data_IF_657560920399
#
_entry.id   IF_657560920399
#
_cell.length_a   1.000
_cell.length_b   1.000
_cell.length_c   1.000
_cell.angle_alpha   90.00
_cell.angle_beta   90.00
_cell.angle_gamma   90.00
#
_symmetry.space_group_name_H-M   'P 1'
#
loop_
_entity.id
_entity.type
_entity.pdbx_description
1 polymer ?
#
# COMPACT_ATOMS: atom_id res chain seq x y z
N UNK A 1 2.08 -4.23 13.48
CA UNK A 1 2.40 -4.49 12.29
C UNK A 1 2.15 -2.91 11.48
N UNK A 2 2.60 -3.20 10.26
CA UNK A 2 2.85 -2.23 9.26
C UNK A 2 1.89 -3.02 8.04
N UNK A 3 1.02 -1.85 7.51
CA UNK A 3 0.69 -2.36 6.04
C UNK A 3 1.68 -2.04 5.43
N UNK A 4 2.08 -2.87 3.73
CA UNK A 4 2.51 -2.51 2.66
C UNK A 4 1.65 -2.37 1.50
N UNK A 5 2.11 -1.17 0.67
CA UNK A 5 1.41 -1.07 -0.08
C UNK A 5 2.52 -1.95 -0.83
N UNK A 6 2.11 -2.22 -2.32
CA UNK A 6 2.60 -3.39 -3.61
C UNK A 6 3.93 -2.45 -4.14
N UNK A 7 3.78 -1.26 -4.15
CA UNK A 7 4.75 -0.29 -4.73
C UNK A 7 6.19 -0.61 -4.00
N UNK A 8 6.17 -0.88 -2.45
CA UNK A 8 7.39 -0.84 -1.11
C UNK A 8 7.77 -2.05 -1.27
N UNK A 9 7.05 -3.30 -1.69
CA UNK A 9 6.99 -4.96 -1.66
C UNK A 9 7.55 -5.02 -3.11
N UNK A 10 7.56 -4.46 -4.22
CA UNK A 10 8.31 -4.55 -5.34
C UNK A 10 9.76 -4.03 -5.36
N UNK A 11 9.70 -2.66 -4.81
CA UNK A 11 10.93 -2.51 -4.57
C UNK A 11 12.05 -3.18 -3.79
N UNK A 12 11.47 -3.52 -2.52
CA UNK A 12 12.47 -4.62 -1.70
C UNK A 12 12.93 -5.57 -2.39
N UNK A 13 12.51 -5.80 -3.04
CA UNK A 13 12.64 -7.28 -4.24
C UNK A 13 14.12 -7.03 -5.24
N UNK A 14 14.41 -6.07 -5.13
CA UNK A 14 15.94 -5.03 -5.96
C UNK A 14 16.55 -4.58 -5.33
N UNK A 15 17.64 -4.93 -4.10
CA UNK A 15 18.01 -4.51 -3.57
C UNK A 15 19.12 -3.49 -3.86
N UNK A 16 19.75 -3.59 -4.61
CA UNK A 16 20.87 -3.20 -5.33
C UNK A 16 20.74 -2.21 -5.90
N UNK A 17 18.89 -1.41 -5.81
CA UNK A 17 18.93 0.37 -6.01
C UNK A 17 18.80 0.44 -4.48
N UNK A 18 18.81 1.43 -4.07
CA UNK A 18 18.71 2.50 -2.80
C UNK A 18 17.06 2.56 -2.45
N UNK A 19 16.37 2.19 -3.05
CA UNK A 19 15.15 2.43 -3.11
C UNK A 19 14.55 0.49 -2.49
N UNK A 20 15.13 0.06 -3.12
CA UNK A 20 14.74 -1.89 -2.91
C UNK A 20 15.63 -1.90 -1.55
N UNK A 21 17.28 -1.24 -1.03
CA UNK A 21 17.54 -1.44 0.14
C UNK A 21 16.92 -0.76 0.81
N UNK A 22 16.53 0.36 0.95
CA UNK A 22 15.20 0.73 2.22
C UNK A 22 14.06 0.37 2.24
N UNK A 23 13.54 -0.21 1.47
CA UNK A 23 12.41 -1.19 1.26
C UNK A 23 12.83 -2.68 2.10
N UNK A 24 13.52 -3.49 1.85
CA UNK A 24 14.19 -4.96 2.24
C UNK A 24 14.01 -4.28 3.83
N UNK A 25 14.84 -3.34 4.39
CA UNK A 25 15.34 -3.02 6.00
C UNK A 25 14.39 -2.72 6.06
N UNK A 26 13.11 -1.99 5.91
CA UNK A 26 11.91 -1.51 6.75
C UNK A 26 11.41 -2.69 6.58
N UNK A 27 10.96 -3.63 5.57
CA UNK A 27 10.35 -5.16 5.72
C UNK A 27 11.06 -6.22 6.83
N UNK A 28 11.86 -5.99 6.73
CA UNK A 28 13.17 -7.26 8.07
C UNK A 28 12.70 -6.31 9.62
N UNK A 29 12.78 -5.06 9.57
CA UNK A 29 12.70 -4.09 10.71
C UNK A 29 10.94 -4.52 11.58
N UNK A 30 9.82 -4.31 10.20
CA UNK A 30 8.89 -4.82 10.94
C UNK A 30 8.22 -6.00 11.11
N UNK A 31 8.83 -7.06 10.45
CA UNK A 31 8.65 -8.34 10.73
C UNK A 31 9.34 -8.68 12.54
N UNK A 32 10.97 -8.07 12.79
CA UNK A 32 11.31 -8.31 13.72
C UNK A 32 10.20 -7.14 15.10
N UNK A 33 9.89 -6.46 15.07
CA UNK A 33 9.03 -5.49 15.67
C UNK A 33 7.62 -5.54 15.77
N UNK A 34 6.87 -6.09 14.85
CA UNK A 34 5.16 -6.43 15.07
C UNK A 34 4.44 -6.90 13.95
N UNK A 35 5.45 -6.64 12.68
CA UNK A 35 4.68 -7.53 11.71
C UNK A 35 4.95 -6.84 10.45
N UNK A 36 4.62 -7.16 9.15
CA UNK A 36 4.45 -6.95 8.14
C UNK A 36 3.33 -7.29 7.63
N UNK A 37 2.67 -6.73 7.24
CA UNK A 37 1.43 -7.25 6.06
C UNK A 37 1.67 -6.78 4.62
N UNK A 38 0.41 -7.58 4.14
CA UNK A 38 0.39 -7.52 2.57
C UNK A 38 -1.31 -8.14 2.76
N UNK A 39 -2.51 -7.23 2.36
CA UNK A 39 -3.55 -7.52 2.38
C UNK A 39 -4.08 -8.59 1.20
N UNK A 40 -5.39 -8.87 1.39
CA UNK A 40 -5.66 -9.19 0.16
C UNK A 40 -6.02 -8.74 -1.41
N UNK A 41 -5.93 -7.29 -1.05
CA UNK A 41 -5.89 -6.74 -2.40
C UNK A 41 -4.52 -6.32 -3.20
N UNK A 42 -3.34 -6.46 -2.36
CA UNK A 42 -2.29 -6.09 -2.61
C UNK A 42 -1.32 -7.42 -3.03
N UNK A 43 -1.76 -8.39 -2.43
CA UNK A 43 -1.42 -9.79 -2.96
C UNK A 43 -1.86 -9.98 -4.35
N UNK A 44 -3.70 -9.68 -4.69
CA UNK A 44 -4.03 -9.64 -6.05
C UNK A 44 -3.20 -9.10 -7.12
N UNK A 45 -3.02 -7.67 -6.65
CA UNK A 45 -2.05 -6.93 -7.76
C UNK A 45 -0.80 -7.25 -7.96
N UNK A 46 -0.18 -8.18 -6.77
CA UNK A 46 1.03 -9.06 -7.04
C UNK A 46 1.03 -9.46 -8.00
N UNK A 47 0.21 -10.83 -7.75
CA UNK A 47 -0.18 -11.92 -8.67
C UNK A 47 -0.46 -11.52 -10.45
N UNK A 48 -1.10 -10.44 -10.51
CA UNK A 48 -1.29 -10.09 -11.48
C UNK A 48 -0.08 -10.09 -12.27
N UNK A 49 0.75 -9.09 -11.44
CA UNK A 49 2.26 -8.84 -12.24
C UNK A 49 3.70 -10.05 -12.65
N UNK A 50 2.94 -11.16 -12.15
CA UNK A 50 3.77 -12.26 -12.19
C UNK A 50 3.34 -13.14 -13.94
N UNK A 51 4.29 -13.97 -13.93
CA UNK A 51 3.96 -15.58 -15.00
C UNK A 51 3.16 -16.02 -14.00
N UNK A 52 2.23 -17.00 -15.20
CA UNK A 52 1.30 -18.01 -14.64
C UNK A 52 1.75 -19.37 -14.13
N UNK A 53 1.29 -19.26 -12.97
CA UNK A 53 2.22 -20.09 -11.71
C UNK A 53 3.11 -20.20 -11.22
N UNK A 54 3.04 -18.29 -10.99
CA UNK A 54 3.83 -18.43 -10.05
C UNK A 54 3.30 -18.17 -8.45
N UNK A 55 4.03 -18.48 -7.90
CA UNK A 55 3.78 -18.85 -6.19
C UNK A 55 4.05 -17.58 -5.50
N UNK A 56 3.11 -16.56 -5.49
CA UNK A 56 3.45 -15.31 -5.15
C UNK A 56 3.22 -15.17 -3.18
N UNK A 57 2.56 -16.33 -2.97
CA UNK A 57 2.10 -16.26 -1.58
C UNK A 57 3.49 -16.93 -0.90
N UNK A 58 3.63 -18.18 -1.51
CA UNK A 58 4.91 -18.89 -0.86
C UNK A 58 6.40 -17.93 -0.46
N UNK A 59 6.32 -16.64 -1.33
CA UNK A 59 7.59 -15.62 -1.80
C UNK A 59 7.50 -14.69 -0.65
N UNK A 60 5.87 -13.97 -0.35
CA UNK A 60 5.88 -12.99 0.32
C UNK A 60 5.76 -13.55 1.81
N UNK A 61 5.29 -15.24 2.03
CA UNK A 61 5.41 -15.71 3.65
C UNK A 61 6.93 -15.91 3.59
N UNK A 62 7.91 -16.13 2.75
CA UNK A 62 8.83 -16.39 2.93
C UNK A 62 10.17 -15.37 3.41
N UNK A 63 9.64 -14.29 2.71
CA UNK A 63 9.84 -12.70 3.08
C UNK A 63 9.71 -12.25 4.70
N UNK A 64 8.81 -13.24 4.98
CA UNK A 64 8.35 -12.95 6.53
C UNK A 64 7.24 -12.08 6.46
N UNK A 65 6.34 -11.82 5.36
CA UNK A 65 4.91 -10.71 4.99
C UNK A 65 4.28 -11.90 5.73
N UNK A 66 2.77 -11.74 6.32
CA UNK A 66 1.63 -12.15 6.86
C UNK A 66 0.65 -11.51 5.48
N UNK A 67 0.11 -12.42 4.96
CA UNK A 67 -1.27 -12.58 4.15
C UNK A 67 -2.28 -11.97 4.59
N UNK A 68 -2.82 -11.01 4.44
CA UNK A 68 -4.29 -10.68 5.36
C UNK A 68 -5.08 -10.56 4.72
N UNK A 69 -6.41 -11.50 5.53
CA UNK A 69 -7.44 -10.89 4.79
C UNK A 69 -8.05 -9.02 4.98
N UNK A 70 -8.88 -8.80 3.67
CA UNK A 70 -9.64 -7.93 3.78
C UNK A 70 -10.69 -7.03 4.98
N UNK A 71 -11.06 -6.58 6.00
CA UNK A 71 -11.76 -6.88 7.01
C UNK A 71 -12.98 -6.26 6.32
N UNK A 72 -14.64 -6.73 6.71
CA UNK A 72 -15.24 -6.10 6.05
C UNK A 72 -15.62 -5.03 6.47
N UNK A 73 -15.28 -4.32 7.61
CA UNK A 73 -15.39 -2.95 8.12
C UNK A 73 -14.56 -1.99 7.37
N UNK A 74 -13.52 -2.44 6.90
CA UNK A 74 -12.85 -1.41 5.66
C UNK A 74 -13.55 -0.62 4.62
N UNK A 75 -15.11 -1.05 4.89
CA UNK A 75 -15.71 -1.27 3.33
C UNK A 75 -16.26 -0.18 3.59
N UNK A 76 -16.36 0.66 4.62
CA UNK A 76 -17.39 1.52 5.44
C UNK A 76 -16.12 2.66 5.43
N UNK A 77 -15.01 2.86 5.66
CA UNK A 77 -13.84 3.79 5.10
C UNK A 77 -13.57 3.87 3.92
N UNK A 78 -13.72 2.61 2.79
CA UNK A 78 -13.22 3.21 1.30
C UNK A 78 -14.67 3.80 0.85
N UNK A 79 -15.86 3.03 1.22
CA UNK A 79 -16.82 4.36 0.24
C UNK A 79 -16.77 6.23 0.96
N UNK A 80 -16.73 6.29 1.92
CA UNK A 80 -16.46 7.94 2.36
C UNK A 80 -15.02 8.01 1.78
N UNK A 81 -13.99 7.40 1.56
CA UNK A 81 -12.80 8.16 1.32
C UNK A 81 -13.32 8.14 -0.57
N UNK A 82 -13.23 6.73 -0.82
CA UNK A 82 -13.76 6.80 -2.46
C UNK A 82 -14.78 7.95 -2.71
N UNK A 83 -16.10 8.09 -2.05
CA UNK A 83 -16.92 8.79 -2.86
C UNK A 83 -16.13 10.62 -2.75
N UNK A 84 -15.29 10.47 -1.62
CA UNK A 84 -14.63 12.31 -1.72
C UNK A 84 -13.89 12.37 -2.91
N UNK A 85 -13.18 11.32 -3.17
CA UNK A 85 -12.03 11.02 -4.44
C UNK A 85 -13.55 11.17 -6.22
N UNK A 86 -14.10 10.54 -5.97
CA UNK A 86 -14.93 10.48 -7.20
C UNK A 86 -15.72 12.10 -7.14
N UNK A 87 -15.93 12.85 -6.32
CA UNK A 87 -16.76 13.95 -6.43
C UNK A 87 -15.37 14.97 -6.69
N UNK A 88 -14.35 14.82 -6.54
CA UNK A 88 -12.75 15.57 -6.64
C UNK A 88 -12.30 15.35 -8.22
N UNK A 89 -12.67 14.07 -8.83
CA UNK A 89 -12.33 14.14 -9.91
C UNK A 89 -13.16 14.23 -11.04
N UNK A 90 -14.35 14.51 -10.69
CA UNK A 90 -15.96 15.51 -11.37
C UNK A 90 -15.72 16.47 -11.12
N UNK A 91 -15.08 17.45 -10.24
CA UNK A 91 -14.81 18.65 -10.48
C UNK A 91 -13.93 19.60 -11.04
N UNK A 92 -12.73 18.34 -10.92
CA UNK A 92 -11.17 19.10 -11.68
C UNK A 92 -11.20 18.26 -13.44
N UNK A 93 -12.99 18.03 -14.00
CA UNK A 93 -13.00 17.39 -15.12
C UNK A 93 -12.11 16.42 -15.65
N UNK A 94 -11.97 15.52 -14.69
CA UNK A 94 -11.24 14.13 -15.02
C UNK A 94 -12.57 13.16 -15.73
N UNK A 95 -13.55 13.63 -15.66
CA UNK A 95 -14.47 12.29 -15.90
C UNK A 95 -15.23 11.06 -15.00
N UNK A 96 -16.15 10.62 -15.25
CA UNK A 96 -16.26 9.37 -14.15
C UNK A 96 -15.59 8.33 -13.75
N UNK A 97 -15.13 8.59 -12.41
CA UNK A 97 -14.33 7.33 -12.07
C UNK A 97 -15.12 5.53 -12.17
N UNK A 98 -14.29 4.68 -12.04
CA UNK A 98 -14.94 3.35 -11.93
C UNK A 98 -15.81 3.54 -10.98
N UNK A 99 -17.15 1.76 -11.22
CA UNK A 99 -17.61 2.13 -9.95
C UNK A 99 -17.29 1.06 -8.54
N UNK A 100 -16.11 0.67 -9.05
CA UNK A 100 -15.98 -0.35 -7.93
C UNK A 100 -14.31 0.69 -7.34
N UNK A 101 -14.27 1.17 -6.19
CA UNK A 101 -12.84 1.55 -5.80
C UNK A 101 -11.51 1.16 -6.00
N UNK A 102 -10.74 2.26 -6.42
CA UNK A 102 -8.97 1.69 -7.19
C UNK A 102 -8.91 0.60 -5.51
N UNK A 103 -7.68 0.05 -6.14
CA UNK A 103 -6.70 -0.26 -5.21
C UNK A 103 -6.49 -0.04 -4.01
N UNK A 104 -6.24 1.56 -3.92
CA UNK A 104 -5.08 1.81 -3.00
C UNK A 104 -6.36 2.44 -1.68
N UNK A 105 -7.71 2.23 -1.84
CA UNK A 105 -8.34 2.97 -1.13
C UNK A 105 -9.14 1.67 -0.41
N UNK A 106 -8.64 0.55 -1.03
CA UNK A 106 -8.99 -0.59 0.28
C UNK A 106 -8.10 -0.94 0.81
N UNK A 107 -6.87 -0.70 0.46
CA UNK A 107 -5.45 -0.58 1.11
C UNK A 107 -5.68 0.31 2.44
N UNK A 108 -6.09 1.73 1.87
CA UNK A 108 -5.80 2.59 2.83
C UNK A 108 -6.91 2.73 3.75
N UNK A 109 -7.92 2.27 4.02
CA UNK A 109 -9.05 2.13 4.82
C UNK A 109 -8.84 0.68 5.21
N UNK A 110 -8.31 0.01 5.29
CA UNK A 110 -7.54 -1.30 6.00
C UNK A 110 -6.60 -1.11 7.15
N UNK A 111 -5.40 0.06 6.59
CA UNK A 111 -5.01 0.78 7.53
C UNK A 111 -5.70 1.89 8.14
N UNK A 112 -6.56 2.63 8.27
CA UNK A 112 -7.28 3.69 8.91
C UNK A 112 -7.72 2.34 9.86
N UNK A 113 -8.49 1.58 9.24
CA UNK A 113 -9.72 0.62 9.97
C UNK A 113 -8.50 -0.05 11.51
N UNK A 114 -7.33 -0.46 11.59
CA UNK A 114 -6.59 -1.51 12.18
C UNK A 114 -5.86 -0.14 13.10
N UNK A 115 -5.40 0.94 12.67
CA UNK A 115 -4.90 1.98 13.30
C UNK A 115 -3.51 1.47 13.36
N UNK A 116 -2.57 1.22 11.42
CA UNK A 116 -1.59 0.44 11.33
C UNK A 116 -1.10 2.00 10.57
N UNK A 117 0.11 1.91 10.81
CA UNK A 117 0.87 2.55 9.53
C UNK A 117 0.75 2.08 8.35
N UNK A 118 0.60 2.71 7.29
CA UNK A 118 1.17 2.33 5.80
C UNK A 118 2.37 2.28 5.09
N UNK A 119 3.01 1.93 4.34
CA UNK A 119 4.83 1.67 3.77
C UNK A 119 4.28 2.28 2.54
N UNK A 120 4.50 3.37 2.19
CA UNK A 120 4.25 3.63 0.56
C UNK A 120 4.79 4.75 -0.14
N UNK A 121 5.66 4.54 -1.66
CA UNK A 121 6.05 5.80 -2.49
C UNK A 121 5.02 6.25 -2.82
N UNK A 122 3.29 6.41 -2.85
CA UNK A 122 2.54 7.02 -3.42
C UNK A 122 1.96 7.84 -2.32
N UNK A 123 2.09 8.84 -1.83
CA UNK A 123 1.71 9.56 -0.40
C UNK A 123 0.69 10.40 -0.51
N UNK A 124 0.42 10.90 -2.12
CA UNK A 124 -0.22 12.17 -2.33
C UNK A 124 -2.02 11.75 -1.91
N UNK A 125 -2.17 10.88 -2.26
CA UNK A 125 -3.64 10.19 -2.58
C UNK A 125 -3.87 9.11 -1.15
N UNK A 126 -3.20 8.85 -0.31
CA UNK A 126 -3.47 8.34 0.80
C UNK A 126 -3.22 9.91 2.54
N UNK A 127 -2.37 10.53 1.73
CA UNK A 127 -2.63 12.34 2.83
C UNK A 127 -4.20 13.14 2.21
N UNK A 128 -4.29 12.86 1.46
CA UNK A 128 -6.05 13.59 0.70
C UNK A 128 -6.94 12.64 1.26
N UNK A 129 -6.97 11.20 0.81
CA UNK A 129 -7.92 10.76 1.23
C UNK A 129 -7.90 10.12 2.53
N UNK A 130 -6.83 9.44 3.02
CA UNK A 130 -6.67 9.12 4.34
C UNK A 130 -5.95 9.40 5.55
N UNK A 131 -6.39 10.87 6.24
CA UNK A 131 -5.40 11.85 6.89
C UNK A 131 -4.88 11.26 7.96
N UNK A 132 -5.61 9.98 8.55
CA UNK A 132 -5.67 9.97 10.00
C UNK A 132 -4.55 8.65 10.04
N UNK A 133 -4.36 7.88 8.65
CA UNK A 133 -3.27 6.94 8.67
C UNK A 133 -1.91 7.44 8.32
N UNK A 134 -1.04 7.13 9.55
CA UNK A 134 0.53 6.98 9.24
C UNK A 134 1.21 6.75 7.88
N UNK A 135 1.63 7.75 7.53
CA UNK A 135 2.79 6.74 6.28
C UNK A 135 3.94 6.62 6.43
N UNK A 136 4.57 5.35 5.80
CA UNK A 136 6.35 5.71 6.01
C UNK A 136 6.35 5.49 4.66
N UNK A 137 7.23 6.70 3.96
CA UNK A 137 7.97 7.07 2.85
C UNK A 137 9.11 7.08 2.85
N UNK A 138 9.67 6.30 1.85
CA UNK A 138 11.35 6.11 1.59
C UNK A 138 12.28 7.65 1.81
N UNK A 139 12.99 7.71 2.65
CA UNK A 139 13.99 8.84 2.98
C UNK A 139 14.28 9.51 1.87
N UNK A 140 14.75 9.02 0.79
CA UNK A 140 15.50 9.14 -0.15
C UNK A 140 14.88 10.35 -1.24
N UNK A 141 13.12 9.85 -1.48
CA UNK A 141 12.28 11.05 -1.85
C UNK A 141 12.67 12.36 -1.78
N UNK A 142 12.83 12.71 -0.33
CA UNK A 142 13.17 14.02 0.04
C UNK A 142 14.10 15.01 -0.18
N UNK A 143 15.61 14.04 -0.59
CA UNK A 143 17.05 14.80 -0.67
C UNK A 143 16.87 15.51 -2.27
N UNK A 144 15.49 14.83 -3.30
CA UNK A 144 15.46 15.41 -4.35
C UNK A 144 14.74 16.43 -4.79
N UNK A 145 14.03 16.99 -3.90
CA UNK A 145 13.11 18.07 -3.66
C UNK A 145 13.90 19.53 -3.60
N UNK A 146 14.77 19.52 -3.00
CA UNK A 146 15.68 20.57 -2.41
C UNK A 146 17.20 20.97 -3.21
N UNK A 147 16.39 20.69 -5.04
CA UNK A 147 17.28 21.11 -5.76
C UNK A 147 17.13 22.31 -6.90
#
# INVERSE_FOLDING_TARGET
>A
MILFDTNIVIDARDQRSAEGAWAAELVAEAVRSGGAGVNAIGFAELCVGQPEGADVESELLAAGFTVLDLPAGASVICDRAYTKYRRARRRSGGGEAPRVPLPDFFIGAHAELMGWPLATRDTERYRRYFPNVKLIEPTHARAQGNG
#
